data_IF_305830867896
#
_entry.id   IF_305830867896
#
_cell.length_a   1.000
_cell.length_b   1.000
_cell.length_c   1.000
_cell.angle_alpha   90.00
_cell.angle_beta   90.00
_cell.angle_gamma   90.00
#
_symmetry.space_group_name_H-M   'P 1'
#
loop_
_entity.id
_entity.type
_entity.pdbx_description
1 polymer ?
#
# COMPACT_ATOMS: atom_id res chain seq x y z
N UNK A 1 -3.25 73.73 -38.55
CA UNK A 1 -2.19 73.70 -39.33
C UNK A 1 -0.99 72.81 -38.83
N UNK A 2 -0.99 71.43 -39.88
CA UNK A 2 0.00 70.07 -39.49
C UNK A 2 1.45 70.25 -39.23
N UNK A 3 1.87 69.97 -38.24
CA UNK A 3 3.29 69.89 -37.82
C UNK A 3 3.63 68.42 -37.86
N UNK A 4 4.21 68.11 -38.64
CA UNK A 4 5.00 66.67 -38.78
C UNK A 4 6.21 66.52 -38.29
N UNK A 5 6.69 66.08 -37.63
CA UNK A 5 7.70 65.84 -36.89
C UNK A 5 8.28 64.36 -37.31
N UNK A 6 9.22 63.93 -38.01
CA UNK A 6 9.63 62.20 -38.31
C UNK A 6 10.70 62.12 -37.05
N UNK A 7 10.99 61.12 -35.96
CA UNK A 7 11.30 60.46 -35.14
C UNK A 7 11.72 59.17 -35.41
N UNK A 8 13.21 59.03 -35.98
CA UNK A 8 13.67 57.85 -36.59
C UNK A 8 14.23 57.35 -35.27
N UNK A 9 14.06 56.32 -34.77
CA UNK A 9 14.55 55.79 -33.38
C UNK A 9 15.02 53.92 -33.86
N UNK A 10 15.79 54.02 -34.23
CA UNK A 10 16.54 52.88 -34.25
C UNK A 10 16.71 52.53 -33.13
N UNK A 11 15.96 51.04 -32.50
CA UNK A 11 16.07 50.62 -31.16
C UNK A 11 16.12 49.10 -31.33
N UNK A 12 17.83 48.88 -30.97
CA UNK A 12 17.79 47.27 -31.62
C UNK A 12 16.83 46.17 -30.93
N UNK A 13 16.85 45.39 -31.56
CA UNK A 13 15.89 43.85 -31.65
C UNK A 13 16.61 43.23 -30.75
N UNK A 14 16.37 43.41 -29.26
CA UNK A 14 16.61 42.08 -28.20
C UNK A 14 15.81 41.19 -28.53
N UNK A 15 16.03 40.04 -29.36
CA UNK A 15 15.29 38.76 -29.69
C UNK A 15 15.12 38.58 -27.58
N UNK A 16 14.39 38.41 -26.61
CA UNK A 16 13.95 37.80 -25.64
C UNK A 16 13.97 36.29 -25.73
N UNK A 17 14.29 35.60 -25.73
CA UNK A 17 13.94 34.18 -25.99
C UNK A 17 13.24 33.92 -24.67
N UNK A 18 11.82 34.25 -24.87
CA UNK A 18 11.74 33.24 -23.31
C UNK A 18 11.21 32.07 -23.92
N UNK A 19 11.40 31.39 -23.09
CA UNK A 19 11.54 29.60 -23.24
C UNK A 19 10.40 29.47 -22.06
N UNK A 20 9.04 29.53 -23.33
CA UNK A 20 7.66 28.95 -22.95
C UNK A 20 8.10 27.45 -22.46
N UNK A 21 8.21 27.04 -21.34
CA UNK A 21 8.44 25.45 -20.82
C UNK A 21 6.83 25.45 -20.81
N UNK A 22 6.70 25.03 -21.67
CA UNK A 22 5.55 24.08 -21.37
C UNK A 22 5.36 23.03 -21.00
N UNK A 23 5.41 23.48 -19.51
CA UNK A 23 5.42 21.56 -18.45
C UNK A 23 3.84 21.52 -19.24
N UNK A 24 3.57 19.95 -19.64
CA UNK A 24 2.17 19.21 -19.69
C UNK A 24 1.78 18.79 -18.20
N UNK A 25 1.37 19.68 -17.93
CA UNK A 25 0.08 19.47 -16.71
C UNK A 25 -0.20 18.23 -17.18
N UNK A 26 0.31 17.05 -16.07
CA UNK A 26 0.10 15.54 -16.16
C UNK A 26 -1.49 15.73 -15.93
N UNK A 27 -2.75 15.30 -16.35
CA UNK A 27 -4.02 15.49 -16.29
C UNK A 27 -4.47 14.37 -15.78
N UNK A 28 -4.24 15.51 -14.67
CA UNK A 28 -5.01 14.57 -13.18
C UNK A 28 -6.31 13.62 -12.87
N UNK A 29 -6.01 12.29 -13.80
CA UNK A 29 -6.71 11.20 -13.57
C UNK A 29 -8.03 11.47 -12.48
N UNK A 30 -8.94 11.46 -13.17
CA UNK A 30 -10.41 11.77 -12.31
C UNK A 30 -10.00 10.59 -11.29
N UNK A 31 -10.09 10.61 -9.91
CA UNK A 31 -10.07 9.59 -9.14
C UNK A 31 -11.45 8.94 -9.11
N UNK A 32 -11.10 7.48 -9.44
CA UNK A 32 -12.93 6.78 -9.67
C UNK A 32 -13.47 6.74 -8.02
N UNK A 33 -14.55 6.84 -8.40
CA UNK A 33 -14.94 5.69 -6.55
C UNK A 33 -14.31 4.53 -6.30
N UNK A 34 -14.14 4.94 -4.59
CA UNK A 34 -12.52 3.70 -4.08
C UNK A 34 -14.14 2.48 -3.97
N UNK A 35 -12.84 1.31 -3.97
CA UNK A 35 -12.98 0.42 -4.65
C UNK A 35 -13.53 -0.50 -2.60
N UNK A 36 -14.79 -0.95 -2.71
CA UNK A 36 -15.08 -1.46 -1.96
C UNK A 36 -15.06 -2.98 -1.16
N UNK A 37 -14.24 -3.10 0.20
CA UNK A 37 -13.27 -4.56 0.30
C UNK A 37 -14.54 -4.63 1.12
N UNK A 38 -14.93 -6.03 1.21
CA UNK A 38 -15.85 -6.37 2.64
C UNK A 38 -15.33 -7.94 3.27
N UNK A 39 -14.76 -7.88 4.62
CA UNK A 39 -14.24 -8.95 4.90
C UNK A 39 -14.94 -9.58 6.36
N UNK A 40 -15.20 -10.60 6.31
CA UNK A 40 -15.35 -11.53 8.07
C UNK A 40 -16.82 -10.42 8.67
N UNK A 41 -17.78 -10.05 7.66
CA UNK A 41 -19.20 -9.89 7.81
C UNK A 41 -20.15 -10.40 9.02
N UNK A 42 -19.98 -11.88 9.49
CA UNK A 42 -20.22 -12.50 10.26
C UNK A 42 -19.77 -12.74 11.19
N UNK A 43 -18.67 -11.75 11.63
CA UNK A 43 -17.86 -11.36 13.04
C UNK A 43 -18.86 -10.65 13.92
N UNK A 44 -18.72 -10.73 15.01
CA UNK A 44 -19.56 -10.18 16.07
C UNK A 44 -18.82 -9.22 16.88
N UNK A 45 -17.66 -8.71 16.22
CA UNK A 45 -17.07 -7.75 17.38
C UNK A 45 -17.46 -6.28 16.22
N UNK A 46 -17.00 -5.47 17.28
CA UNK A 46 -16.87 -3.64 16.66
C UNK A 46 -16.98 -3.87 15.05
N UNK A 47 -18.06 -3.18 14.31
CA UNK A 47 -18.07 -2.97 12.91
C UNK A 47 -16.77 -1.34 12.72
N UNK A 48 -15.50 -2.23 11.78
CA UNK A 48 -14.45 -1.10 11.74
C UNK A 48 -14.47 -1.03 9.86
N UNK A 49 -14.24 0.34 9.49
CA UNK A 49 -14.18 1.12 8.57
C UNK A 49 -12.83 1.54 8.23
N UNK A 50 -12.26 1.22 7.28
CA UNK A 50 -10.78 1.80 6.69
C UNK A 50 -11.02 2.35 5.72
N UNK A 51 -10.62 3.69 5.03
CA UNK A 51 -10.38 4.19 4.01
C UNK A 51 -8.82 4.83 3.79
N UNK A 52 -8.51 4.05 2.38
CA UNK A 52 -7.16 4.36 2.38
C UNK A 52 -7.16 5.46 0.76
N UNK A 53 -6.55 6.58 0.64
CA UNK A 53 -6.68 7.50 -0.46
C UNK A 53 -5.34 7.09 -1.09
N UNK A 54 -5.21 6.39 -2.63
CA UNK A 54 -3.78 5.56 -3.02
C UNK A 54 -2.68 7.47 -3.23
N UNK A 55 -1.62 7.26 -3.26
CA UNK A 55 -0.52 8.08 -3.21
C UNK A 55 -0.13 8.37 -4.92
N UNK A 56 0.88 9.29 -5.49
CA UNK A 56 0.76 9.29 -6.62
C UNK A 56 1.77 8.09 -7.23
N UNK A 57 3.14 7.39 -6.34
CA UNK A 57 3.70 6.41 -6.80
C UNK A 57 2.59 5.30 -6.61
N UNK A 58 1.14 4.94 -5.94
CA UNK A 58 0.86 4.05 -5.86
C UNK A 58 0.99 3.04 -7.05
N UNK A 59 0.72 1.88 -7.21
CA UNK A 59 0.93 0.78 -8.61
C UNK A 59 0.34 -0.33 -7.73
N UNK A 60 1.42 -1.26 -7.35
CA UNK A 60 1.37 -2.72 -7.29
C UNK A 60 1.54 -3.22 -5.71
N UNK A 61 0.88 -2.72 -4.60
CA UNK A 61 1.06 -3.03 -3.51
C UNK A 61 0.64 -4.24 -3.00
N UNK A 62 1.31 -4.91 -1.71
CA UNK A 62 0.54 -5.96 -1.08
C UNK A 62 0.23 -5.26 0.57
N UNK A 63 -0.44 -5.59 1.18
CA UNK A 63 -1.46 -4.83 2.55
C UNK A 63 -1.78 -5.76 3.37
N UNK A 64 -1.50 -5.67 4.65
CA UNK A 64 -2.41 -6.39 5.54
C UNK A 64 -3.08 -5.48 6.54
N UNK A 65 -3.86 -5.61 7.13
CA UNK A 65 -4.87 -4.88 8.13
C UNK A 65 -5.18 -6.04 9.18
N UNK A 66 -4.75 -5.63 10.40
CA UNK A 66 -5.38 -6.51 11.35
C UNK A 66 -4.94 -5.69 12.98
N UNK A 67 -5.75 -6.80 14.15
CA UNK A 67 -6.05 -5.94 15.27
C UNK A 67 -4.16 -6.08 16.12
N UNK A 68 -4.31 -5.26 17.14
CA UNK A 68 -3.34 -5.79 18.28
C UNK A 68 -3.32 -5.26 19.60
N UNK A 69 -2.98 -5.79 20.55
CA UNK A 69 -3.51 -5.11 22.12
C UNK A 69 -2.85 -4.02 22.25
N UNK A 70 -2.58 -3.19 23.02
CA UNK A 70 -2.16 -2.09 23.46
C UNK A 70 -0.49 -2.54 23.42
N UNK A 71 -0.47 -3.59 23.95
CA UNK A 71 1.12 -3.69 24.50
C UNK A 71 1.86 -4.86 22.97
N UNK A 72 1.35 -4.37 21.84
CA UNK A 72 1.77 -5.17 20.71
C UNK A 72 1.43 -6.56 20.20
N UNK A 73 0.56 -7.00 21.01
CA UNK A 73 0.41 -8.89 20.75
C UNK A 73 -0.53 -8.79 20.00
N UNK A 74 -0.42 -9.66 18.59
CA UNK A 74 -1.48 -10.35 17.63
C UNK A 74 -2.82 -10.35 18.05
N UNK A 75 -3.79 -9.73 17.58
CA UNK A 75 -4.54 -10.55 18.16
C UNK A 75 -5.64 -11.72 16.74
N UNK A 76 -6.02 -10.60 15.76
CA UNK A 76 -6.35 -11.19 14.72
C UNK A 76 -6.04 -9.95 13.61
N UNK A 77 -5.72 -10.83 11.98
CA UNK A 77 -6.15 -10.31 10.86
C UNK A 77 -7.37 -10.10 10.33
N UNK A 78 -7.66 -8.59 9.81
CA UNK A 78 -8.93 -8.26 9.35
C UNK A 78 -8.77 -8.25 7.82
N UNK A 79 -7.60 -8.39 6.86
CA UNK A 79 -7.44 -8.24 5.64
C UNK A 79 -6.04 -8.24 5.44
N UNK A 80 -5.95 -9.28 4.68
CA UNK A 80 -4.79 -9.70 3.89
C UNK A 80 -4.42 -9.90 2.22
N UNK A 81 -3.44 -9.27 1.81
CA UNK A 81 -3.63 -9.44 0.31
C UNK A 81 -3.48 -10.69 -0.23
N UNK A 82 -4.38 -11.57 -1.16
CA UNK A 82 -4.56 -12.92 -1.26
C UNK A 82 -3.54 -13.45 -2.06
N UNK A 83 -2.59 -13.40 -2.42
CA UNK A 83 -1.46 -13.35 -2.80
C UNK A 83 -0.33 -14.13 -1.60
N UNK A 84 -0.18 -12.85 -0.28
CA UNK A 84 0.45 -13.09 0.24
C UNK A 84 -0.87 -14.70 1.63
N UNK A 85 -1.59 -14.37 1.90
CA UNK A 85 -2.68 -14.95 2.21
C UNK A 85 -2.87 -16.28 1.73
N UNK A 86 -2.53 -16.79 0.53
CA UNK A 86 -2.50 -18.12 -0.44
C UNK A 86 -0.95 -18.78 -0.59
N UNK A 87 0.02 -17.72 -0.67
CA UNK A 87 1.40 -17.69 -1.14
C UNK A 87 1.80 -18.01 -2.54
N UNK A 88 0.31 -17.74 -2.98
CA UNK A 88 0.18 -17.63 -4.83
C UNK A 88 0.07 -16.62 -5.06
N UNK A 89 0.78 -16.48 -6.15
CA UNK A 89 0.87 -14.74 -7.16
C UNK A 89 0.60 -15.37 -8.52
N UNK A 90 -0.02 -14.28 -9.21
CA UNK A 90 -0.24 -14.11 -10.56
C UNK A 90 0.90 -14.22 -11.96
N UNK A 91 1.93 -14.21 -11.02
CA UNK A 91 3.29 -13.83 -11.52
C UNK A 91 4.47 -14.40 -10.36
N UNK A 92 4.14 -15.95 -10.08
CA UNK A 92 4.71 -16.45 -9.26
C UNK A 92 5.94 -17.65 -10.04
N UNK A 93 5.52 -18.25 -11.28
CA UNK A 93 6.62 -18.81 -11.96
C UNK A 93 6.95 -18.47 -13.41
N UNK A 94 8.72 -18.43 -13.26
CA UNK A 94 9.19 -18.03 -14.71
C UNK A 94 9.77 -19.08 -15.57
N UNK A 95 9.76 -20.57 -15.12
CA UNK A 95 10.65 -21.82 -15.32
C UNK A 95 10.22 -21.66 -16.91
N UNK A 96 8.77 -21.36 -17.89
CA UNK A 96 9.11 -21.24 -18.79
C UNK A 96 9.01 -20.29 -19.62
N UNK A 97 10.07 -19.75 -19.65
CA UNK A 97 10.73 -18.60 -19.43
C UNK A 97 9.43 -17.67 -19.99
N UNK A 98 8.55 -17.61 -19.47
CA UNK A 98 6.50 -16.92 -19.57
C UNK A 98 6.61 -16.14 -18.14
N UNK A 99 6.32 -15.24 -17.89
CA UNK A 99 5.69 -15.24 -16.23
C UNK A 99 4.03 -15.88 -16.09
N UNK A 100 4.06 -17.06 -15.07
CA UNK A 100 2.53 -17.77 -15.01
C UNK A 100 2.51 -17.55 -13.52
N UNK A 101 1.31 -17.85 -13.71
CA UNK A 101 0.58 -17.92 -11.77
C UNK A 101 1.49 -18.92 -11.24
N UNK A 102 2.08 -19.16 -9.63
CA UNK A 102 2.74 -20.06 -9.36
C UNK A 102 2.77 -19.68 -7.54
N UNK A 103 3.43 -20.63 -7.33
CA UNK A 103 3.45 -20.74 -5.62
C UNK A 103 5.23 -19.95 -5.77
N UNK A 104 5.13 -19.06 -4.95
CA UNK A 104 5.71 -17.92 -4.66
C UNK A 104 5.37 -17.24 -2.81
N UNK A 105 6.82 -17.44 -2.26
CA UNK A 105 6.32 -16.28 -0.98
C UNK A 105 7.15 -15.12 -0.52
N UNK A 106 6.86 -14.13 -0.55
CA UNK A 106 8.05 -12.88 -0.39
C UNK A 106 7.76 -12.68 0.98
N UNK A 107 8.98 -12.88 1.93
CA UNK A 107 8.63 -12.69 3.50
C UNK A 107 9.23 -11.12 3.52
N UNK A 108 10.18 -10.36 2.90
CA UNK A 108 10.29 -9.09 2.46
C UNK A 108 8.95 -8.16 2.64
N UNK A 109 7.58 -8.47 2.13
CA UNK A 109 6.37 -8.33 1.14
C UNK A 109 6.11 -7.63 2.46
N UNK A 110 5.43 -7.92 3.40
CA UNK A 110 4.50 -8.06 4.55
C UNK A 110 5.16 -8.16 5.93
N UNK A 111 6.71 -8.27 6.42
CA UNK A 111 7.60 -8.36 6.91
C UNK A 111 7.18 -8.41 8.82
N UNK A 112 6.35 -7.03 8.78
CA UNK A 112 5.82 -7.05 10.42
C UNK A 112 4.42 -7.75 10.69
N UNK A 113 3.73 -7.61 9.71
CA UNK A 113 2.53 -8.25 10.29
C UNK A 113 3.06 -9.64 10.64
N UNK A 114 3.72 -10.46 9.31
CA UNK A 114 3.72 -11.96 9.36
C UNK A 114 4.59 -12.36 10.54
N UNK A 115 5.44 -11.68 11.39
CA UNK A 115 6.26 -11.37 12.36
C UNK A 115 5.58 -11.45 13.30
N UNK A 116 4.27 -10.80 13.53
CA UNK A 116 3.65 -10.21 14.63
C UNK A 116 2.71 -11.73 14.81
N UNK A 117 1.67 -11.87 13.81
CA UNK A 117 1.49 -13.06 13.66
C UNK A 117 1.92 -14.67 14.27
N UNK A 118 3.03 -14.44 14.36
CA UNK A 118 3.60 -15.73 15.31
C UNK A 118 4.10 -17.22 14.67
N UNK A 119 3.13 -16.81 13.67
CA UNK A 119 2.77 -18.79 13.06
C UNK A 119 3.99 -18.48 12.12
N UNK A 120 5.18 -19.87 12.20
CA UNK A 120 6.65 -20.52 11.33
C UNK A 120 5.77 -20.93 10.88
N UNK A 121 6.06 -21.58 9.24
CA UNK A 121 5.75 -22.48 8.72
C UNK A 121 7.12 -22.95 8.79
N UNK A 122 7.19 -24.51 8.52
CA UNK A 122 8.17 -25.95 8.17
C UNK A 122 8.95 -25.16 7.98
N UNK A 123 9.36 -23.99 6.46
CA UNK A 123 10.48 -23.57 6.09
C UNK A 123 11.58 -22.07 6.74
N UNK A 124 10.55 -22.05 8.09
CA UNK A 124 10.99 -21.19 8.64
C UNK A 124 10.46 -20.08 8.53
N UNK A 125 9.94 -19.46 7.46
CA UNK A 125 9.00 -18.61 7.01
C UNK A 125 7.76 -17.92 8.14
N UNK A 126 7.04 -16.50 8.40
CA UNK A 126 5.74 -16.57 8.79
C UNK A 126 5.33 -15.69 8.07
N UNK A 127 5.36 -16.79 6.66
CA UNK A 127 4.10 -16.22 5.80
C UNK A 127 3.16 -17.36 5.11
N UNK A 128 1.79 -17.45 5.01
CA UNK A 128 0.89 -18.87 4.75
C UNK A 128 1.68 -19.25 3.87
N UNK A 129 1.16 -20.35 3.71
CA UNK A 129 1.61 -21.39 2.38
C UNK A 129 0.06 -22.46 1.73
N UNK A 130 0.27 -22.33 0.54
CA UNK A 130 -1.06 -22.90 -0.24
C UNK A 130 -1.55 -24.44 0.54
N UNK A 131 -0.95 -24.79 1.38
CA UNK A 131 -1.35 -25.98 2.21
C UNK A 131 -1.92 -25.73 3.61
N UNK A 132 -1.53 -24.12 4.21
CA UNK A 132 -2.01 -23.68 4.98
C UNK A 132 -2.37 -22.08 5.30
N UNK A 133 -3.09 -21.69 4.15
CA UNK A 133 -3.59 -20.31 3.85
C UNK A 133 -4.36 -19.74 4.96
N UNK A 134 -4.38 -18.40 5.03
CA UNK A 134 -5.34 -17.85 5.76
C UNK A 134 -7.02 -18.24 5.16
N UNK A 135 -8.10 -18.28 6.10
CA UNK A 135 -9.16 -18.15 5.69
C UNK A 135 -9.64 -17.15 4.64
N UNK A 136 -10.52 -17.46 3.53
CA UNK A 136 -10.82 -16.24 2.69
C UNK A 136 -11.97 -15.25 3.32
N UNK A 137 -12.30 -15.08 4.64
CA UNK A 137 -12.91 -14.28 5.69
C UNK A 137 -12.17 -13.19 5.53
N UNK A 138 -10.74 -13.16 5.80
CA UNK A 138 -9.59 -12.10 5.80
C UNK A 138 -8.93 -11.56 4.77
N UNK A 139 -8.88 -12.68 3.76
CA UNK A 139 -8.10 -12.42 2.29
C UNK A 139 -9.05 -11.95 1.25
N UNK A 140 -8.35 -11.18 0.48
CA UNK A 140 -9.13 -10.52 -1.13
C UNK A 140 -8.02 -9.75 -1.90
N UNK A 141 -8.68 -9.59 -3.08
CA UNK A 141 -7.66 -9.19 -3.87
C UNK A 141 -7.19 -7.81 -3.27
N UNK A 142 -5.89 -7.36 -3.93
CA UNK A 142 -5.08 -6.01 -3.63
C UNK A 142 -6.30 -4.71 -4.75
N UNK A 143 -6.73 -3.86 -3.67
CA UNK A 143 -7.00 -2.50 -4.29
C UNK A 143 -5.87 -2.27 -5.16
N UNK A 144 -6.59 -1.92 -6.27
CA UNK A 144 -5.43 -0.74 -7.43
C UNK A 144 -5.49 0.66 -7.16
N UNK A 145 -6.39 1.04 -6.09
CA UNK A 145 -6.64 2.33 -5.65
C UNK A 145 -6.90 3.22 -4.76
N UNK A 146 -7.92 3.81 -4.32
CA UNK A 146 -8.19 4.38 -3.27
C UNK A 146 -9.72 3.09 -2.76
N UNK A 147 -9.56 2.80 -1.70
CA UNK A 147 -10.73 1.87 -1.23
C UNK A 147 -11.10 2.12 -0.07
N UNK A 148 -12.18 1.32 0.35
CA UNK A 148 -12.97 1.38 1.40
C UNK A 148 -12.98 -0.21 1.91
N UNK A 149 -12.31 -0.42 3.20
CA UNK A 149 -12.15 -2.19 3.89
C UNK A 149 -13.39 -1.74 4.95
N UNK A 150 -14.25 -2.82 4.47
CA UNK A 150 -15.22 -2.80 5.69
C UNK A 150 -15.29 -4.01 6.54
N UNK A 151 -15.12 -4.69 8.33
CA UNK A 151 -14.48 -5.79 8.76
C UNK A 151 -15.38 -5.75 9.74
N UNK A 152 -15.34 -6.64 10.33
CA UNK A 152 -15.56 -7.11 11.97
C UNK A 152 -14.35 -8.00 12.62
N UNK A 153 -13.97 -7.70 14.05
CA UNK A 153 -13.47 -9.04 14.78
C UNK A 153 -14.22 -10.06 14.49
N UNK A 154 -13.62 -11.41 15.17
CA UNK A 154 -14.46 -12.52 15.08
C UNK A 154 -15.15 -12.35 16.11
N UNK A 155 -14.91 -11.69 17.32
CA UNK A 155 -15.73 -11.57 18.75
C UNK A 155 -15.33 -10.03 18.96
N UNK A 156 -16.73 -9.69 20.20
CA UNK A 156 -15.94 -8.51 21.07
C UNK A 156 -14.43 -8.10 21.65
N UNK A 157 -13.93 -7.39 21.53
CA UNK A 157 -12.64 -6.78 22.09
C UNK A 157 -13.39 -5.88 23.31
N UNK A 158 -12.82 -6.47 24.57
CA UNK A 158 -12.62 -5.64 25.93
C UNK A 158 -11.50 -4.83 25.89
N UNK A 159 -11.82 -3.15 26.30
CA UNK A 159 -10.83 -2.44 26.12
C UNK A 159 -10.06 -1.91 25.02
N UNK A 160 -9.03 -1.03 25.07
CA UNK A 160 -8.44 -0.37 24.01
C UNK A 160 -8.19 -1.18 23.30
N UNK A 161 -7.52 -1.27 21.72
CA UNK A 161 -6.76 -1.76 20.91
C UNK A 161 -6.39 -1.36 20.11
N UNK A 162 -5.36 -2.11 19.51
CA UNK A 162 -4.82 -0.94 18.42
C UNK A 162 -5.27 -1.92 16.65
N UNK A 163 -5.56 -0.89 15.71
CA UNK A 163 -5.92 -1.25 14.14
C UNK A 163 -4.41 -0.72 13.57
N UNK A 164 -3.73 -2.18 13.01
CA UNK A 164 -2.67 -1.99 12.28
C UNK A 164 -3.08 -1.83 10.95
N UNK A 165 -2.08 -0.88 10.19
CA UNK A 165 -2.14 -1.18 8.45
C UNK A 165 -1.00 -1.31 7.62
N UNK A 166 -0.38 -2.22 7.01
CA UNK A 166 1.07 -2.23 6.68
C UNK A 166 0.80 -2.36 4.81
N UNK A 167 1.79 -2.14 4.23
CA UNK A 167 1.60 -1.61 3.01
C UNK A 167 2.89 -1.47 2.62
N UNK A 168 3.04 -2.14 1.75
CA UNK A 168 4.69 -2.17 0.52
C UNK A 168 4.48 -2.33 -0.45
N UNK A 169 5.07 -2.22 -1.30
CA UNK A 169 5.51 -2.51 -2.99
C UNK A 169 6.63 -3.22 -3.26
N UNK A 170 6.75 -4.46 -3.91
CA UNK A 170 7.82 -4.80 -3.58
C UNK A 170 8.59 -4.46 -5.43
N UNK A 171 9.83 -4.53 -5.07
CA UNK A 171 10.76 -3.78 -6.33
C UNK A 171 10.85 -2.34 -6.84
N UNK A 172 10.56 -1.86 -5.25
CA UNK A 172 10.44 -0.39 -4.99
C UNK A 172 11.41 0.53 -5.06
N UNK A 173 12.34 0.47 -6.07
CA UNK A 173 13.58 1.49 -5.86
C UNK A 173 13.48 2.97 -6.22
N UNK A 174 14.04 3.34 -4.90
CA UNK A 174 14.00 5.08 -5.28
C UNK A 174 15.52 5.87 -5.61
N UNK A 175 15.89 6.86 -5.34
CA UNK A 175 17.01 7.99 -5.16
C UNK A 175 17.64 7.39 -3.82
N UNK A 176 17.19 6.70 -2.84
CA UNK A 176 17.18 6.61 -1.27
C UNK A 176 17.53 5.28 -1.55
N UNK A 177 16.77 4.11 -1.96
CA UNK A 177 16.80 2.79 -2.05
C UNK A 177 17.16 2.67 -3.44
N UNK A 178 18.44 2.12 -3.41
CA UNK A 178 19.20 1.72 -4.64
C UNK A 178 19.07 0.50 -5.44
N UNK A 179 19.39 0.00 -6.69
CA UNK A 179 19.55 -1.59 -6.34
C UNK A 179 20.73 -1.92 -5.91
N UNK A 180 21.74 -1.99 -5.63
CA UNK A 180 22.91 -1.90 -4.80
C UNK A 180 23.08 -1.06 -3.51
N UNK A 181 21.97 -1.00 -3.01
CA UNK A 181 22.74 -0.44 -1.75
C UNK A 181 22.67 -1.49 -0.10
N UNK A 182 22.06 -2.62 -0.70
CA UNK A 182 22.52 -4.01 -0.01
C UNK A 182 22.50 -5.12 -0.69
N UNK A 183 23.85 -5.24 -1.62
CA UNK A 183 24.08 -5.90 -2.59
C UNK A 183 23.89 -7.56 -2.32
N UNK A 184 24.47 -7.74 -1.24
CA UNK A 184 24.45 -9.41 -0.49
C UNK A 184 22.90 -9.58 -0.19
N UNK A 185 22.08 -8.67 0.18
CA UNK A 185 20.63 -8.88 0.82
C UNK A 185 20.00 -9.70 -0.50
N UNK A 186 19.46 -10.89 -1.02
CA UNK A 186 18.31 -11.15 -1.27
C UNK A 186 17.18 -10.70 -1.47
N UNK A 187 16.62 -10.59 -0.19
CA UNK A 187 15.26 -9.91 0.80
C UNK A 187 14.97 -8.89 0.14
N UNK A 188 16.10 -8.07 0.83
CA UNK A 188 16.39 -6.51 -0.15
C UNK A 188 16.00 -6.39 -1.30
N UNK A 189 16.89 -7.23 -1.84
CA UNK A 189 16.48 -7.28 -3.36
C UNK A 189 14.97 -7.32 -3.98
N UNK A 190 13.80 -7.99 -3.52
CA UNK A 190 13.21 -8.36 -3.88
C UNK A 190 12.13 -7.37 -3.45
N UNK A 191 12.01 -6.53 -1.78
CA UNK A 191 11.19 -5.32 -1.68
C UNK A 191 11.84 -4.33 -1.95
N UNK A 192 13.16 -3.70 -1.61
CA UNK A 192 13.93 -2.39 -2.30
C UNK A 192 14.26 -1.35 -1.17
N UNK A 193 12.84 -1.07 -0.13
CA UNK A 193 12.50 -0.30 0.67
C UNK A 193 11.84 -1.07 2.12
N UNK A 194 11.65 -0.53 2.68
CA UNK A 194 10.80 -1.39 3.72
C UNK A 194 9.68 -0.87 3.78
N UNK A 195 8.67 -1.99 4.13
CA UNK A 195 7.00 -2.07 4.56
C UNK A 195 7.01 -0.27 5.51
N UNK A 196 5.66 0.55 5.02
CA UNK A 196 5.05 1.54 5.77
C UNK A 196 4.00 0.86 6.90
N UNK A 197 3.69 1.52 7.83
CA UNK A 197 2.95 0.72 8.71
C UNK A 197 2.16 2.30 9.76
N UNK A 198 1.11 2.06 9.47
CA UNK A 198 0.54 3.23 10.00
C UNK A 198 -0.57 2.37 11.17
N UNK A 199 -0.59 2.68 12.51
CA UNK A 199 -1.09 1.98 13.45
C UNK A 199 -1.84 3.52 14.18
N UNK A 200 -3.06 2.98 14.40
CA UNK A 200 -4.31 3.78 15.81
C UNK A 200 -4.53 2.84 16.98
N UNK A 201 -4.72 3.58 18.26
CA UNK A 201 -5.48 2.94 19.07
C UNK A 201 -7.10 3.65 19.44
N UNK A 202 -7.46 2.02 19.30
CA UNK A 202 -9.48 2.46 19.47
C UNK A 202 -9.97 2.20 20.47
N UNK A 203 -10.37 2.71 21.48
CA UNK A 203 -11.34 2.94 22.35
C UNK A 203 -12.71 2.50 22.57
N UNK A 204 -13.07 1.37 22.50
CA UNK A 204 -14.51 1.09 21.73
C UNK A 204 -15.72 2.23 22.95
N UNK A 205 -15.52 2.74 24.17
CA UNK A 205 -15.85 2.94 25.15
C UNK A 205 -15.87 4.79 24.79
N UNK A 206 -15.19 5.20 24.02
CA UNK A 206 -14.94 6.13 23.40
C UNK A 206 -16.16 6.83 22.48
N UNK A 207 -16.69 7.93 22.54
CA UNK A 207 -17.46 8.08 21.38
C UNK A 207 -16.85 9.11 20.55
N UNK A 208 -15.34 9.10 20.18
CA UNK A 208 -14.45 9.04 18.84
C UNK A 208 -14.54 8.35 18.08
N UNK A 209 -15.30 8.05 16.84
CA UNK A 209 -15.87 7.11 15.95
C UNK A 209 -14.96 7.44 14.81
N UNK A 210 -13.74 8.55 14.48
CA UNK A 210 -13.05 8.67 13.44
C UNK A 210 -11.72 9.11 13.77
N UNK A 211 -10.90 8.77 12.70
CA UNK A 211 -9.14 8.49 12.91
C UNK A 211 -8.10 8.98 11.77
N UNK A 212 -7.40 9.46 11.68
CA UNK A 212 -6.78 10.59 10.97
C UNK A 212 -5.43 10.12 11.10
N UNK A 213 -4.76 9.78 10.35
CA UNK A 213 -3.09 8.89 10.13
C UNK A 213 -2.07 9.69 8.60
#
# INVERSE_FOLDING_TARGET
>A
MKKYVLLVSLIALGISFVSFSLNPEKKKKKRGDPAILITNVMGTGLELELYFAQGQEHNHPLMAVWLETTDGEYIQSLYVAESIAKGFFGYGDKSTGKWQPGVVRRPAALPYWGHQRGIQAPDGLYLPTTTNPLPDAYSGPTPQGDFILQTRPDKPITGKFNLLFEINQSWDWNFFWTNNKFPDDPEYKTSSQPSLIYAVTIDPDSPVSEYWL
#
